data_IF_358259972793
#
_entry.id   IF_358259972793
#
_cell.length_a   1.000
_cell.length_b   1.000
_cell.length_c   1.000
_cell.angle_alpha   90.00
_cell.angle_beta   90.00
_cell.angle_gamma   90.00
#
_symmetry.space_group_name_H-M   'P 1'
#
loop_
_entity.id
_entity.type
_entity.pdbx_description
1 polymer ?
#
# COMPACT_ATOMS: atom_id res chain seq x y z
N UNK A 1 -50.36 -6.09 17.25
CA UNK A 1 -50.00 -6.05 15.74
C UNK A 1 -49.00 -4.95 15.06
N UNK A 2 -49.11 -3.91 16.30
CA UNK A 2 -48.40 -2.65 15.57
C UNK A 2 -46.65 -2.60 16.46
N UNK A 3 -45.92 -3.69 17.52
CA UNK A 3 -44.93 -4.15 17.48
C UNK A 3 -44.12 -4.77 16.44
N UNK A 4 -44.30 -5.02 15.74
CA UNK A 4 -43.67 -6.18 14.55
C UNK A 4 -43.83 -4.79 13.12
N UNK A 5 -44.52 -3.68 13.15
CA UNK A 5 -44.64 -2.89 11.90
C UNK A 5 -43.07 -1.81 12.51
N UNK A 6 -43.00 -1.07 13.57
CA UNK A 6 -42.12 -0.35 14.14
C UNK A 6 -40.76 -1.14 14.69
N UNK A 7 -40.86 -2.88 14.68
CA UNK A 7 -38.95 -3.39 14.58
C UNK A 7 -38.83 -3.52 13.11
N UNK A 8 -39.77 -3.61 12.27
CA UNK A 8 -39.32 -3.93 10.60
C UNK A 8 -38.85 -2.43 10.29
N UNK A 9 -39.47 -1.11 10.76
CA UNK A 9 -39.35 0.32 10.74
C UNK A 9 -37.42 0.42 10.79
N UNK A 10 -37.45 0.05 12.24
CA UNK A 10 -35.83 0.03 12.92
C UNK A 10 -35.15 -1.23 12.05
N UNK A 11 -35.41 -1.56 11.46
CA UNK A 11 -34.50 -2.83 10.82
C UNK A 11 -34.45 -2.23 9.75
N UNK A 12 -35.16 -1.67 8.94
CA UNK A 12 -35.33 -1.34 7.66
C UNK A 12 -33.82 -0.05 8.03
N UNK A 13 -34.21 1.06 8.85
CA UNK A 13 -33.03 2.12 8.72
C UNK A 13 -31.78 1.60 9.08
N UNK A 14 -31.38 0.84 10.49
CA UNK A 14 -30.12 0.21 10.59
C UNK A 14 -29.79 -0.74 9.37
N UNK A 15 -30.30 -1.38 8.43
CA UNK A 15 -29.40 -1.99 6.84
C UNK A 15 -29.09 -0.39 6.28
N UNK A 16 -30.20 0.63 6.07
CA UNK A 16 -29.68 1.89 5.09
C UNK A 16 -28.42 2.25 5.74
N UNK A 17 -28.20 2.63 6.74
CA UNK A 17 -26.79 2.56 8.16
C UNK A 17 -25.63 1.83 7.66
N UNK A 18 -26.14 0.91 7.51
CA UNK A 18 -24.88 -0.70 7.45
C UNK A 18 -24.65 -0.50 5.63
N UNK A 19 -25.69 -0.45 5.16
CA UNK A 19 -25.29 -0.02 3.55
C UNK A 19 -24.34 1.26 3.05
N UNK A 20 -24.59 2.42 3.65
CA UNK A 20 -23.69 3.12 3.41
C UNK A 20 -22.73 3.21 4.27
N UNK A 21 -22.69 2.61 5.20
CA UNK A 21 -21.05 2.07 5.31
C UNK A 21 -20.36 1.44 5.05
N UNK A 22 -20.43 0.10 4.96
CA UNK A 22 -20.09 -0.28 3.40
C UNK A 22 -19.93 0.75 2.28
N UNK A 23 -20.94 0.93 1.92
CA UNK A 23 -20.74 2.41 0.25
C UNK A 23 -19.16 2.65 0.61
N UNK A 24 -19.57 3.45 1.90
CA UNK A 24 -18.36 4.53 2.39
C UNK A 24 -16.71 3.62 2.61
N UNK A 25 -17.20 2.55 2.85
CA UNK A 25 -15.87 1.52 3.35
C UNK A 25 -15.04 1.42 1.61
N UNK A 26 -16.00 0.85 0.92
CA UNK A 26 -15.43 0.58 -0.19
C UNK A 26 -15.27 1.37 -1.59
N UNK A 27 -16.16 2.80 -1.15
CA UNK A 27 -15.06 4.12 -2.12
C UNK A 27 -14.13 4.43 -1.44
N UNK A 28 -13.52 4.02 -0.09
CA UNK A 28 -12.29 4.77 0.22
C UNK A 28 -11.68 3.48 -0.54
N UNK A 29 -11.88 2.03 -0.43
CA UNK A 29 -10.80 0.86 -0.73
C UNK A 29 -10.63 1.05 -2.02
N UNK A 30 -11.39 1.56 -2.66
CA UNK A 30 -11.45 1.66 -4.86
C UNK A 30 -11.02 2.37 -4.54
N UNK A 31 -11.00 4.05 -4.21
CA UNK A 31 -10.71 5.37 -4.67
C UNK A 31 -10.99 5.73 -5.91
N UNK A 32 -12.65 5.54 -5.77
CA UNK A 32 -13.61 5.55 -6.55
C UNK A 32 -13.90 7.35 -6.76
N UNK A 33 -13.15 8.23 -7.95
CA UNK A 33 -14.18 9.19 -8.16
C UNK A 33 -15.27 8.93 -9.11
N UNK A 34 -15.47 8.12 -9.82
CA UNK A 34 -16.57 7.46 -10.26
C UNK A 34 -17.69 7.42 -9.56
N UNK A 35 -17.87 8.12 -8.11
CA UNK A 35 -19.29 8.29 -7.76
C UNK A 35 -20.21 9.10 -7.76
N UNK A 36 -19.97 9.63 -9.00
CA UNK A 36 -20.78 10.87 -9.97
C UNK A 36 -22.49 10.41 -10.09
N UNK A 37 -21.99 8.35 -10.48
CA UNK A 37 -23.48 8.42 -11.00
C UNK A 37 -24.06 7.24 -9.75
N UNK A 38 -24.43 7.56 -9.19
CA UNK A 38 -25.19 6.68 -7.77
C UNK A 38 -26.23 5.19 -9.01
N UNK A 39 -25.82 4.89 -8.43
CA UNK A 39 -26.55 3.44 -8.49
C UNK A 39 -25.90 1.78 -7.78
N UNK A 40 -27.17 1.48 -7.09
CA UNK A 40 -27.03 0.09 -6.14
C UNK A 40 -26.16 -1.11 -6.93
N UNK A 41 -25.97 -1.84 -6.01
CA UNK A 41 -24.80 -2.73 -6.29
C UNK A 41 -26.24 -3.51 -7.48
N UNK A 42 -25.57 -3.44 -9.09
CA UNK A 42 -26.59 -4.08 -9.41
C UNK A 42 -25.44 -5.04 -10.51
N UNK A 43 -26.13 -5.83 -11.30
CA UNK A 43 -25.54 -7.11 -12.37
C UNK A 43 -24.05 -6.51 -12.87
N UNK A 44 -24.35 -4.98 -13.43
CA UNK A 44 -23.79 -4.14 -14.51
C UNK A 44 -22.13 -4.00 -13.42
N UNK A 45 -21.80 -3.53 -12.13
CA UNK A 45 -21.06 -3.72 -11.37
C UNK A 45 -20.42 -5.32 -11.36
N UNK A 46 -21.16 -6.28 -11.02
CA UNK A 46 -20.67 -7.40 -10.91
C UNK A 46 -20.02 -7.91 -12.39
N UNK A 47 -20.96 -7.94 -13.24
CA UNK A 47 -20.23 -8.19 -15.00
C UNK A 47 -19.04 -7.58 -15.14
N UNK A 48 -18.62 -6.20 -14.42
CA UNK A 48 -17.61 -5.23 -14.97
C UNK A 48 -16.35 -5.39 -14.00
N UNK A 49 -16.60 -6.00 -12.61
CA UNK A 49 -15.87 -6.71 -11.53
C UNK A 49 -15.43 -7.98 -12.12
N UNK A 50 -15.92 -8.67 -12.89
CA UNK A 50 -15.61 -9.75 -13.40
C UNK A 50 -14.94 -9.70 -14.46
N UNK A 51 -15.03 -9.18 -15.74
CA UNK A 51 -14.40 -8.48 -16.59
C UNK A 51 -13.03 -7.95 -16.19
N UNK A 52 -12.45 -7.10 -15.24
CA UNK A 52 -11.71 -6.87 -14.91
C UNK A 52 -10.99 -8.10 -13.87
N UNK A 53 -11.50 -8.96 -13.13
CA UNK A 53 -10.76 -10.23 -12.91
C UNK A 53 -10.46 -10.75 -13.88
N UNK A 54 -11.03 -11.17 -14.80
CA UNK A 54 -10.39 -12.28 -15.95
C UNK A 54 -9.12 -11.28 -16.54
N UNK A 55 -9.28 -10.14 -16.89
CA UNK A 55 -8.13 -9.42 -17.31
C UNK A 55 -7.17 -9.23 -16.11
N UNK A 56 -7.22 -9.37 -15.21
CA UNK A 56 -5.76 -8.99 -14.38
C UNK A 56 -5.61 -10.11 -14.05
N UNK A 57 -5.90 -11.84 -14.36
CA UNK A 57 -5.65 -12.70 -13.77
C UNK A 57 -4.51 -12.89 -14.56
N UNK A 58 -3.14 -12.94 -14.00
CA UNK A 58 -1.81 -13.11 -14.85
C UNK A 58 -1.66 -14.68 -14.78
N UNK A 59 -1.75 -15.52 -16.27
CA UNK A 59 -2.12 -16.74 -16.40
C UNK A 59 -0.67 -17.82 -16.70
N UNK A 60 0.40 -16.71 -16.17
CA UNK A 60 1.91 -17.13 -16.35
C UNK A 60 2.91 -16.05 -16.61
N UNK A 61 3.89 -16.44 -16.56
CA UNK A 61 4.89 -15.28 -16.20
C UNK A 61 6.13 -16.23 -16.66
N UNK A 62 6.89 -15.61 -18.16
CA UNK A 62 8.42 -16.33 -18.29
C UNK A 62 9.60 -16.07 -17.49
N UNK A 63 9.97 -17.05 -17.13
CA UNK A 63 11.40 -16.73 -16.39
C UNK A 63 12.58 -16.25 -17.02
N UNK A 64 13.36 -16.01 -16.56
CA UNK A 64 14.69 -15.35 -17.31
C UNK A 64 15.47 -16.03 -18.58
N UNK A 65 15.05 -17.33 -18.13
CA UNK A 65 15.58 -18.20 -19.31
C UNK A 65 14.04 -17.91 -20.78
N UNK A 66 13.31 -18.10 -20.34
CA UNK A 66 11.99 -17.46 -21.55
C UNK A 66 11.35 -19.15 -21.23
N UNK A 67 11.22 -19.71 -20.11
CA UNK A 67 10.87 -20.43 -19.87
C UNK A 67 9.09 -20.37 -19.25
N UNK A 68 8.20 -20.51 -19.44
CA UNK A 68 6.66 -20.28 -19.41
C UNK A 68 6.35 -21.19 -18.14
N UNK A 69 5.92 -20.11 -16.63
CA UNK A 69 6.03 -20.84 -16.01
C UNK A 69 3.99 -20.34 -15.37
N UNK A 70 3.38 -21.02 -15.40
CA UNK A 70 1.90 -21.00 -14.92
C UNK A 70 1.28 -21.67 -13.19
N UNK A 71 2.00 -22.44 -12.99
CA UNK A 71 1.95 -22.88 -11.74
C UNK A 71 2.05 -21.14 -10.06
N UNK A 72 1.02 -21.16 -9.57
CA UNK A 72 1.39 -20.15 -8.67
C UNK A 72 2.70 -19.44 -7.96
N UNK A 73 3.37 -21.41 -7.40
CA UNK A 73 4.54 -20.86 -6.67
C UNK A 73 5.65 -20.40 -7.75
N UNK A 74 5.61 -20.84 -8.83
CA UNK A 74 6.52 -20.68 -9.97
C UNK A 74 6.75 -19.20 -10.04
N UNK A 75 5.29 -18.62 -10.48
CA UNK A 75 5.28 -17.13 -10.43
C UNK A 75 5.68 -16.12 -9.77
N UNK A 76 5.27 -16.61 -8.45
CA UNK A 76 5.59 -15.85 -6.94
C UNK A 76 7.41 -15.93 -7.40
N UNK A 77 8.02 -16.91 -7.39
CA UNK A 77 9.43 -17.23 -7.32
C UNK A 77 10.22 -16.37 -8.92
N UNK A 78 9.58 -16.33 -9.74
CA UNK A 78 10.04 -15.39 -10.55
C UNK A 78 9.58 -14.33 -10.75
N UNK A 79 8.92 -13.71 -9.91
CA UNK A 79 8.85 -12.22 -9.54
C UNK A 79 9.70 -11.43 -8.26
N UNK A 80 9.96 -12.77 -7.16
CA UNK A 80 10.60 -12.85 -6.30
C UNK A 80 12.25 -12.41 -7.02
N UNK A 81 12.42 -13.74 -8.01
CA UNK A 81 13.85 -13.29 -8.29
C UNK A 81 14.34 -12.07 -9.14
N UNK A 82 13.07 -11.50 -10.02
CA UNK A 82 13.21 -10.73 -10.62
C UNK A 82 13.21 -9.18 -9.29
N UNK A 83 12.58 -9.26 -8.56
CA UNK A 83 12.72 -7.86 -7.36
C UNK A 83 14.33 -8.34 -6.68
N UNK A 84 13.86 -9.15 -6.69
CA UNK A 84 15.36 -9.67 -5.32
C UNK A 84 16.41 -9.61 -6.16
N UNK A 85 16.57 -9.33 -7.70
CA UNK A 85 17.82 -9.37 -8.22
C UNK A 85 17.96 -7.93 -8.62
N UNK A 86 16.90 -6.71 -8.84
CA UNK A 86 16.82 -5.78 -9.35
C UNK A 86 17.71 -4.64 -7.94
N UNK A 87 16.90 -5.10 -6.71
CA UNK A 87 17.45 -4.24 -5.40
C UNK A 87 18.70 -4.62 -5.18
N UNK A 88 19.01 -5.81 -5.25
CA UNK A 88 20.55 -6.41 -4.83
C UNK A 88 21.33 -5.94 -5.17
N UNK A 89 22.13 -4.74 -4.74
CA UNK A 89 23.35 -3.98 -4.59
C UNK A 89 24.54 -5.11 -5.04
N UNK A 90 24.90 -4.11 -6.48
CA UNK A 90 25.97 -4.54 -7.22
C UNK A 90 27.23 -4.10 -6.47
N UNK A 91 27.97 -5.07 -5.60
CA UNK A 91 29.22 -4.51 -5.71
C UNK A 91 30.23 -3.51 -6.39
N UNK A 92 29.96 -2.46 -7.27
CA UNK A 92 30.90 -2.08 -8.24
C UNK A 92 32.02 -1.15 -6.70
N UNK A 93 32.85 -1.30 -7.24
CA UNK A 93 33.77 -0.29 -6.22
C UNK A 93 33.78 0.83 -7.12
N UNK A 94 32.71 1.59 -6.62
CA UNK A 94 32.74 2.92 -7.56
C UNK A 94 33.86 3.66 -7.01
N UNK A 95 34.45 4.55 -7.64
CA UNK A 95 35.37 5.39 -7.79
C UNK A 95 34.99 6.77 -7.35
N UNK A 96 34.85 7.12 -5.91
CA UNK A 96 34.49 8.20 -5.43
C UNK A 96 34.93 9.68 -5.83
N UNK A 97 36.32 9.39 -6.65
CA UNK A 97 36.35 10.56 -7.76
C UNK A 97 35.54 11.36 -8.15
N UNK A 98 34.69 10.97 -8.94
CA UNK A 98 33.52 11.58 -9.12
C UNK A 98 32.65 12.66 -8.51
N UNK A 99 32.33 12.27 -7.26
CA UNK A 99 31.46 12.92 -6.53
C UNK A 99 32.13 14.40 -6.01
N UNK A 100 33.91 14.57 -6.15
CA UNK A 100 34.46 15.85 -6.63
C UNK A 100 33.52 16.89 -7.28
N UNK A 101 33.19 16.18 -8.42
CA UNK A 101 32.32 17.07 -9.11
C UNK A 101 31.25 17.82 -9.21
N UNK A 102 30.63 17.37 -8.08
CA UNK A 102 29.60 17.77 -7.74
C UNK A 102 29.02 18.52 -6.62
N UNK A 103 28.47 19.68 -6.47
CA UNK A 103 28.46 21.11 -6.10
C UNK A 103 27.73 20.67 -4.62
N UNK A 104 28.61 21.05 -3.37
CA UNK A 104 27.93 21.10 -2.23
C UNK A 104 26.84 21.63 -2.04
N UNK A 105 26.06 21.29 -2.05
CA UNK A 105 24.42 21.68 -1.18
C UNK A 105 23.95 22.01 -0.50
N UNK A 106 24.59 20.89 0.55
CA UNK A 106 24.06 20.87 2.09
C UNK A 106 25.23 21.74 2.85
N UNK A 107 24.64 22.36 3.41
CA UNK A 107 25.80 23.74 4.37
C UNK A 107 25.69 22.68 5.27
N UNK A 108 26.58 23.45 6.08
CA UNK A 108 27.15 22.73 7.83
C UNK A 108 25.81 22.83 9.11
N UNK A 109 25.29 24.17 8.38
CA UNK A 109 23.82 23.93 9.17
C UNK A 109 22.72 23.17 8.97
N UNK A 110 22.42 22.48 8.07
CA UNK A 110 21.43 21.34 7.40
C UNK A 110 22.47 20.02 7.29
N UNK A 111 23.61 19.79 7.50
CA UNK A 111 24.04 18.79 8.51
C UNK A 111 23.57 18.41 9.62
N UNK A 112 24.14 19.59 10.55
CA UNK A 112 24.04 19.16 11.54
C UNK A 112 22.50 19.47 12.31
N UNK A 113 21.33 20.21 11.15
CA UNK A 113 20.21 19.64 11.32
C UNK A 113 19.98 18.05 11.19
N UNK A 114 20.29 17.57 10.02
CA UNK A 114 20.33 15.94 9.39
C UNK A 114 20.70 15.41 10.79
N UNK A 115 21.73 15.87 11.36
CA UNK A 115 22.86 14.40 11.96
C UNK A 115 22.13 14.54 13.56
N UNK A 116 21.27 15.55 14.05
CA UNK A 116 20.33 15.68 15.40
C UNK A 116 20.24 14.74 15.36
N UNK A 117 19.80 14.29 16.96
CA UNK A 117 18.76 12.72 17.36
C UNK A 117 17.17 13.35 16.62
N UNK A 118 16.61 12.46 16.16
CA UNK A 118 15.54 12.42 15.87
C UNK A 118 14.20 12.33 17.10
N UNK A 119 13.62 13.74 16.99
CA UNK A 119 12.31 13.59 17.94
C UNK A 119 10.86 13.45 17.82
N UNK A 120 10.30 13.04 18.34
CA UNK A 120 9.32 12.85 18.50
C UNK A 120 8.19 13.51 17.59
N UNK A 121 8.79 14.86 18.35
CA UNK A 121 7.96 15.49 16.69
C UNK A 121 8.09 15.30 15.31
N UNK A 122 9.80 14.83 15.23
CA UNK A 122 9.95 14.85 13.68
C UNK A 122 9.32 13.58 13.21
N UNK A 123 9.09 12.50 14.00
CA UNK A 123 7.91 11.59 13.47
C UNK A 123 6.63 11.86 13.20
N UNK A 124 6.18 13.09 14.19
CA UNK A 124 5.15 13.03 14.24
C UNK A 124 4.83 14.36 13.25
N UNK A 125 5.46 14.95 12.39
CA UNK A 125 5.40 16.08 11.27
C UNK A 125 5.27 14.78 10.17
N UNK A 126 6.10 13.59 10.30
CA UNK A 126 6.35 12.81 9.11
C UNK A 126 4.99 12.45 8.40
N UNK A 127 4.51 11.64 9.84
CA UNK A 127 3.35 10.92 9.97
C UNK A 127 2.00 11.90 9.52
N UNK A 128 2.48 12.71 9.65
CA UNK A 128 1.15 13.95 9.18
C UNK A 128 1.32 13.90 7.59
N UNK A 129 2.57 14.33 7.35
CA UNK A 129 2.75 14.16 5.59
C UNK A 129 2.35 13.07 5.22
N UNK A 130 2.00 12.09 5.95
CA UNK A 130 1.42 11.04 5.03
C UNK A 130 -0.03 11.07 4.37
N UNK A 131 0.05 11.03 2.86
CA UNK A 131 -1.28 11.11 2.53
C UNK A 131 -2.42 10.14 3.18
N UNK A 132 -3.44 10.13 3.95
CA UNK A 132 -4.69 9.20 3.95
C UNK A 132 -4.79 8.81 3.21
N UNK A 133 -5.30 8.57 1.79
CA UNK A 133 -5.90 7.68 0.87
C UNK A 133 -4.36 6.91 0.44
N UNK A 134 -3.70 6.79 0.79
CA UNK A 134 -2.62 5.48 0.25
C UNK A 134 -3.20 4.45 0.67
N UNK A 135 -2.20 3.52 0.00
CA UNK A 135 -2.82 1.96 -0.11
C UNK A 135 -2.59 1.36 1.05
N UNK A 136 -3.76 0.62 1.27
CA UNK A 136 -3.30 -0.12 3.28
C UNK A 136 -2.20 -0.98 2.99
N UNK A 137 -1.62 -1.39 3.85
CA UNK A 137 -0.98 -2.39 4.06
C UNK A 137 -1.24 -4.03 3.69
N UNK A 138 -0.28 -5.24 4.49
CA UNK A 138 -1.22 -6.70 4.30
C UNK A 138 -2.29 -6.75 5.45
N UNK A 139 -2.57 -5.59 6.60
CA UNK A 139 -3.74 -5.88 7.10
C UNK A 139 -5.30 -4.96 6.58
N UNK A 140 -4.52 -4.11 5.67
CA UNK A 140 -6.28 -3.31 5.05
C UNK A 140 -6.56 -2.26 5.69
N UNK A 141 -5.95 -1.72 6.67
CA UNK A 141 -5.54 -0.41 7.72
C UNK A 141 -5.03 0.38 6.81
N UNK A 142 -5.95 1.94 6.50
CA UNK A 142 -5.73 2.78 5.55
C UNK A 142 -4.52 3.88 6.25
N UNK A 143 -4.26 4.64 5.63
CA UNK A 143 -4.10 5.79 6.57
C UNK A 143 -4.75 6.83 7.67
N UNK A 144 -5.65 7.06 6.65
CA UNK A 144 -6.87 7.62 7.29
C UNK A 144 -7.29 6.91 8.85
N UNK A 145 -7.05 5.57 9.05
CA UNK A 145 -7.69 4.69 9.99
C UNK A 145 -6.39 5.43 10.96
N UNK A 146 -5.10 5.31 10.80
CA UNK A 146 -4.38 5.90 11.61
C UNK A 146 -4.05 7.23 12.27
N UNK A 147 -4.40 8.14 11.46
CA UNK A 147 -4.95 9.47 11.57
C UNK A 147 -5.93 9.93 12.42
N UNK A 148 -7.10 9.16 12.18
CA UNK A 148 -8.47 9.20 13.43
C UNK A 148 -8.01 8.22 15.04
N UNK A 149 -7.37 7.40 14.95
CA UNK A 149 -7.07 6.39 16.04
C UNK A 149 -5.81 7.04 16.56
N UNK A 150 -5.23 8.02 16.19
CA UNK A 150 -4.36 8.55 16.79
C UNK A 150 -3.73 8.99 18.49
N UNK A 151 -4.89 8.99 18.77
CA UNK A 151 -4.93 9.09 20.44
C UNK A 151 -4.74 7.61 21.62
N UNK A 152 -4.92 6.73 20.70
CA UNK A 152 -5.25 4.92 20.64
C UNK A 152 -3.81 4.73 20.50
N UNK A 153 -3.42 4.87 19.58
CA UNK A 153 -2.50 4.11 18.60
C UNK A 153 -0.89 4.94 18.46
N UNK A 154 -0.63 6.27 18.52
CA UNK A 154 0.27 6.98 18.35
C UNK A 154 1.49 6.79 19.35
N UNK A 155 0.73 6.69 20.76
CA UNK A 155 2.11 6.32 21.83
C UNK A 155 3.40 4.73 21.38
N UNK A 156 2.33 4.13 21.03
CA UNK A 156 3.05 2.45 20.43
C UNK A 156 3.84 2.53 19.29
N UNK A 157 3.25 3.40 18.46
CA UNK A 157 4.12 4.13 17.17
C UNK A 157 5.36 4.78 17.25
N UNK A 158 5.50 5.75 17.79
CA UNK A 158 6.27 6.80 18.91
C UNK A 158 7.67 5.79 19.43
N UNK A 159 6.96 5.17 20.42
CA UNK A 159 7.80 4.26 21.02
C UNK A 159 8.49 3.43 20.08
N UNK A 160 8.05 2.35 19.17
CA UNK A 160 8.38 1.03 17.82
C UNK A 160 9.09 2.24 16.74
N UNK A 161 8.76 3.35 16.52
CA UNK A 161 9.71 4.08 15.69
C UNK A 161 11.05 4.36 16.21
N UNK A 162 10.98 4.78 17.65
CA UNK A 162 12.22 5.38 18.35
C UNK A 162 12.97 4.36 18.70
N UNK A 163 12.23 2.95 18.72
CA UNK A 163 13.32 1.59 19.03
C UNK A 163 14.06 1.37 17.90
N UNK A 164 13.75 1.82 16.72
CA UNK A 164 14.26 1.24 15.65
C UNK A 164 15.22 2.14 15.37
N UNK A 165 14.93 3.62 15.25
CA UNK A 165 15.98 4.44 15.02
C UNK A 165 17.24 4.42 15.79
N UNK A 166 16.91 4.02 17.09
CA UNK A 166 18.05 4.03 18.06
C UNK A 166 18.73 2.72 18.00
N UNK A 167 18.54 1.66 16.87
CA UNK A 167 19.38 0.21 16.75
C UNK A 167 18.54 -0.34 17.90
N UNK A 168 17.72 -0.57 18.64
CA UNK A 168 17.16 -0.97 19.47
C UNK A 168 16.36 -2.65 19.36
N UNK A 169 15.60 -1.78 17.83
CA UNK A 169 15.01 -2.74 17.31
C UNK A 169 15.55 -3.06 16.40
N UNK A 170 15.01 -4.32 15.65
CA UNK A 170 15.25 -5.02 13.92
C UNK A 170 13.99 -4.46 13.04
N UNK A 171 13.81 -4.05 11.89
CA UNK A 171 12.89 -3.66 11.08
C UNK A 171 12.39 -4.55 10.50
N UNK A 172 13.11 -5.67 10.54
CA UNK A 172 12.51 -7.25 9.55
C UNK A 172 10.72 -7.35 9.44
N UNK A 173 10.51 -6.70 10.70
CA UNK A 173 8.56 -7.30 11.09
C UNK A 173 8.13 -6.12 10.42
N UNK A 174 9.01 -4.82 10.00
CA UNK A 174 8.18 -4.05 9.07
C UNK A 174 8.17 -4.21 7.53
N UNK A 175 9.45 -5.50 7.39
CA UNK A 175 9.89 -5.23 5.74
C UNK A 175 8.86 -6.62 4.95
N UNK A 176 7.90 -6.70 5.16
CA UNK A 176 6.80 -7.64 5.17
C UNK A 176 6.03 -7.08 4.31
N UNK A 177 6.25 -7.14 2.76
CA UNK A 177 5.92 -6.61 1.54
C UNK A 177 4.55 -7.27 0.70
N UNK A 178 3.65 -6.57 0.35
CA UNK A 178 3.02 -7.49 -0.39
C UNK A 178 2.85 -6.97 -1.76
N UNK A 179 3.57 -7.82 -2.98
CA UNK A 179 3.73 -7.33 -4.52
C UNK A 179 2.42 -7.49 -5.12
N UNK A 180 1.94 -6.63 -5.71
CA UNK A 180 0.80 -6.58 -6.58
C UNK A 180 1.13 -6.05 -7.81
N UNK A 181 1.03 -6.99 -8.61
CA UNK A 181 1.18 -6.73 -10.44
C UNK A 181 0.45 -6.11 -11.23
N UNK A 182 0.54 -4.98 -11.78
CA UNK A 182 -0.20 -4.03 -12.40
C UNK A 182 0.34 -3.78 -14.44
N UNK A 183 -0.43 -4.22 -14.68
CA UNK A 183 -0.21 -4.85 -16.43
C UNK A 183 -0.13 -3.19 -16.79
N UNK A 184 1.12 -3.32 -17.46
CA UNK A 184 1.51 -2.23 -18.94
C UNK A 184 0.57 -2.16 -19.87
N UNK A 185 0.99 -2.98 -20.41
CA UNK A 185 0.16 -3.79 -21.59
C UNK A 185 -0.65 -4.55 -21.34
N UNK A 186 -1.11 -4.93 -22.77
CA UNK A 186 -2.57 -6.05 -22.66
C UNK A 186 -1.74 -7.22 -22.73
N UNK A 187 -2.22 -8.48 -21.61
CA UNK A 187 -1.78 -9.73 -21.87
C UNK A 187 -0.01 -9.59 -21.68
N UNK A 188 0.91 -9.37 -20.58
CA UNK A 188 1.67 -8.95 -20.17
C UNK A 188 2.21 -10.87 -19.81
N UNK A 189 3.27 -10.96 -20.40
CA UNK A 189 4.29 -12.36 -20.03
C UNK A 189 5.16 -12.51 -19.19
N UNK A 190 6.10 -11.40 -19.39
CA UNK A 190 7.59 -10.79 -19.08
C UNK A 190 7.14 -9.37 -17.67
N UNK A 191 7.66 -9.78 -16.62
CA UNK A 191 8.21 -9.59 -15.42
C UNK A 191 8.11 -7.52 -15.65
N UNK A 192 8.96 -7.04 -16.16
CA UNK A 192 9.26 -5.87 -16.92
C UNK A 192 7.60 -5.10 -17.45
N UNK A 193 6.75 -5.49 -17.88
CA UNK A 193 6.01 -5.60 -18.52
C UNK A 193 4.34 -5.60 -17.64
N UNK A 194 4.65 -5.87 -16.36
CA UNK A 194 3.75 -5.64 -15.24
C UNK A 194 4.45 -4.53 -14.36
#
# INVERSE_FOLDING_TARGET
>A
MEFNADMLKISRIKLGYLYAKDESYWAQILRIQWFKGGDRNTCFFHVRATSRLKKNKIKGLNDSNGNWMSDTNNICRVAWNYFHNLFKSKASNHDDNYLNYIQKSVTQNVNNMLARQIMDNDILEAFNQMDPCKTPGIYGLSGTCFKENWDMVGKDVLTHCRDILDSNKDISSLNDTMIIFIPKIKDPNDMPNF
#
